data_IF_125373541306
#
_entry.id   IF_125373541306
#
_cell.length_a   1.000
_cell.length_b   1.000
_cell.length_c   1.000
_cell.angle_alpha   90.00
_cell.angle_beta   90.00
_cell.angle_gamma   90.00
#
_symmetry.space_group_name_H-M   'P 1'
#
loop_
_entity.id
_entity.type
_entity.pdbx_description
1 polymer ?
#
# COMPACT_ATOMS: atom_id res chain seq x y z
N UNK A 1 17.95 -11.81 -12.64
CA UNK A 1 17.73 -11.63 -11.42
C UNK A 1 16.37 -10.31 -11.83
N UNK A 2 15.22 -11.21 -11.71
CA UNK A 2 14.35 -9.92 -12.23
C UNK A 2 13.94 -9.08 -10.55
N UNK A 3 14.40 -8.02 -10.94
CA UNK A 3 14.22 -6.92 -9.99
C UNK A 3 12.38 -6.18 -9.23
N UNK A 4 12.24 -6.82 -10.58
CA UNK A 4 10.58 -5.92 -10.33
C UNK A 4 9.23 -6.69 -10.19
N UNK A 5 9.86 -7.98 -8.90
CA UNK A 5 9.15 -8.73 -8.47
C UNK A 5 9.17 -8.21 -7.38
N UNK A 6 9.69 -7.60 -6.33
CA UNK A 6 9.73 -7.67 -4.76
C UNK A 6 8.50 -6.00 -4.77
N UNK A 7 7.61 -6.63 -4.32
CA UNK A 7 7.02 -5.42 -3.45
C UNK A 7 7.73 -4.31 -2.34
N UNK A 8 8.26 -3.70 -2.13
CA UNK A 8 8.34 -2.59 -0.89
C UNK A 8 7.02 -2.53 -0.39
N UNK A 9 6.70 -2.95 0.37
CA UNK A 9 5.52 -2.69 1.27
C UNK A 9 5.24 -1.00 2.07
N UNK A 10 6.68 -0.90 2.93
CA UNK A 10 6.82 0.43 3.29
C UNK A 10 6.85 1.23 2.88
N UNK A 11 7.52 1.58 1.27
CA UNK A 11 7.34 2.20 0.28
C UNK A 11 5.89 2.56 -0.22
N UNK A 12 5.14 1.59 -0.53
CA UNK A 12 3.94 1.67 -0.66
C UNK A 12 3.09 2.25 0.01
N UNK A 13 2.94 2.19 1.75
CA UNK A 13 2.61 2.74 2.95
C UNK A 13 2.62 3.95 2.44
N UNK A 14 3.94 4.75 2.28
CA UNK A 14 4.23 5.83 2.56
C UNK A 14 4.10 6.81 1.92
N UNK A 15 3.84 6.10 0.44
CA UNK A 15 3.63 7.02 -0.83
C UNK A 15 1.94 7.06 -0.60
N UNK A 16 1.26 6.48 0.06
CA UNK A 16 -0.08 6.68 0.43
C UNK A 16 -0.41 7.80 1.08
N UNK A 17 0.35 7.83 2.13
CA UNK A 17 -0.11 8.93 3.13
C UNK A 17 0.89 10.20 2.61
N UNK A 18 1.97 10.67 1.60
CA UNK A 18 2.08 11.56 1.38
C UNK A 18 1.46 11.94 0.48
N UNK A 19 0.44 11.41 -0.09
CA UNK A 19 -0.31 11.86 -0.93
C UNK A 19 -1.50 12.46 -0.67
N UNK A 20 -1.97 11.93 0.31
CA UNK A 20 -2.55 12.72 1.53
C UNK A 20 -2.32 13.78 2.14
N UNK A 21 -1.16 13.95 2.65
CA UNK A 21 -0.28 15.31 3.00
C UNK A 21 -0.51 15.87 2.13
N UNK A 22 0.00 15.83 0.80
CA UNK A 22 0.14 16.70 -0.19
C UNK A 22 -1.44 17.55 -0.53
N UNK A 23 -1.98 16.81 -0.81
CA UNK A 23 -3.65 17.10 -0.63
C UNK A 23 -4.32 18.19 0.39
N UNK A 24 -4.09 17.73 1.47
CA UNK A 24 -4.10 18.97 2.48
C UNK A 24 -3.16 19.74 2.50
N UNK A 25 -1.92 19.84 1.98
CA UNK A 25 -1.22 20.93 2.09
C UNK A 25 -1.57 22.10 0.72
N UNK A 26 -2.30 21.47 -0.56
CA UNK A 26 -2.53 22.20 -1.36
C UNK A 26 -4.12 22.73 -1.17
N UNK A 27 -4.83 22.21 0.15
CA UNK A 27 -5.75 23.00 0.85
C UNK A 27 -5.48 24.10 1.41
N UNK A 28 -4.58 23.91 2.04
CA UNK A 28 -4.51 24.66 3.91
C UNK A 28 -4.63 26.51 3.04
N UNK A 29 -5.00 27.26 3.71
CA UNK A 29 -5.10 29.31 3.38
C UNK A 29 -4.01 29.16 2.32
N UNK A 30 -4.08 30.04 2.00
CA UNK A 30 -2.78 30.75 0.92
C UNK A 30 -2.27 29.84 -0.16
N UNK A 31 -2.30 28.40 0.13
CA UNK A 31 -2.30 27.31 -0.64
C UNK A 31 -2.85 27.26 -1.78
N UNK A 32 -2.73 26.41 -3.13
CA UNK A 32 -3.63 26.14 -4.38
C UNK A 32 -3.25 25.06 -4.83
N UNK A 33 -4.11 24.75 -6.07
CA UNK A 33 -3.62 23.24 -6.63
C UNK A 33 -2.29 23.36 -7.25
N UNK A 34 -1.85 24.26 -7.66
CA UNK A 34 -0.28 24.13 -8.97
C UNK A 34 0.70 23.53 -7.67
N UNK A 35 0.23 23.73 -6.19
CA UNK A 35 1.10 23.15 -5.60
C UNK A 35 1.15 21.76 -4.98
N UNK A 36 0.16 20.90 -5.88
CA UNK A 36 0.17 19.54 -6.08
C UNK A 36 -0.10 18.82 -7.38
N UNK A 37 0.92 17.86 -7.60
CA UNK A 37 0.58 17.41 -9.36
C UNK A 37 -0.01 16.02 -8.99
N UNK A 38 -0.46 15.84 -10.07
CA UNK A 38 -1.81 14.54 -10.29
C UNK A 38 -0.65 13.20 -10.23
N UNK A 39 -1.45 12.38 -9.25
CA UNK A 39 -0.55 10.93 -9.35
C UNK A 39 -0.59 10.38 -10.73
N UNK A 40 0.13 9.18 -10.98
CA UNK A 40 0.06 8.28 -11.88
C UNK A 40 -1.68 7.76 -11.69
N UNK A 41 -2.13 6.64 -12.65
CA UNK A 41 -3.14 5.93 -12.59
C UNK A 41 -3.02 4.37 -11.51
N UNK A 42 -4.03 4.82 -10.74
CA UNK A 42 -3.75 3.37 -10.20
C UNK A 42 -3.10 1.64 -10.68
N UNK A 43 -3.28 1.62 -12.03
CA UNK A 43 -2.73 0.71 -12.65
C UNK A 43 -0.89 1.16 -13.39
N UNK A 44 -0.88 2.15 -12.81
CA UNK A 44 0.66 2.47 -13.72
C UNK A 44 1.40 3.01 -12.25
N UNK A 45 0.96 3.49 -11.02
CA UNK A 45 1.62 3.19 -9.94
C UNK A 45 2.44 2.23 -10.17
N UNK A 46 3.45 2.29 -8.71
CA UNK A 46 4.19 0.40 -8.39
C UNK A 46 3.61 -0.35 -7.71
N UNK A 47 3.02 0.52 -7.31
CA UNK A 47 1.54 -0.40 -5.84
C UNK A 47 0.57 -1.05 -7.26
N UNK A 48 0.56 -0.85 -7.88
CA UNK A 48 -1.06 -1.18 -8.65
C UNK A 48 -0.25 -1.86 -10.11
N UNK A 49 0.80 -1.51 -10.44
CA UNK A 49 1.70 -2.74 -11.53
C UNK A 49 1.94 -4.34 -10.54
N UNK A 50 2.54 -3.96 -9.24
CA UNK A 50 2.61 -5.61 -8.78
C UNK A 50 0.82 -5.88 -8.19
N UNK A 51 0.03 -5.08 -7.99
CA UNK A 51 -1.16 -5.59 -7.90
C UNK A 51 -1.76 -6.98 -9.00
N UNK A 52 -1.77 -5.61 -10.38
CA UNK A 52 -2.16 -6.80 -11.35
C UNK A 52 -1.55 -7.57 -12.03
N UNK A 53 -0.14 -7.62 -11.75
CA UNK A 53 0.93 -8.87 -12.12
C UNK A 53 0.72 -10.32 -10.74
N UNK A 54 2.25 -9.46 -10.33
CA UNK A 54 2.54 -10.54 -8.88
C UNK A 54 1.28 -10.84 -7.78
N UNK A 55 0.51 -9.99 -7.62
CA UNK A 55 -0.37 -9.56 -6.07
C UNK A 55 -1.56 -10.54 -6.76
N UNK A 56 -2.28 -10.30 -7.72
CA UNK A 56 -3.19 -10.92 -8.19
C UNK A 56 -3.26 -12.62 -8.54
N UNK A 57 -1.78 -12.77 -9.22
CA UNK A 57 -1.39 -13.93 -9.69
C UNK A 57 -0.98 -14.63 -8.22
N UNK A 58 -0.25 -14.70 -7.23
CA UNK A 58 0.21 -15.02 -6.68
C UNK A 58 -0.04 -15.34 -4.93
N UNK A 59 -1.12 -14.22 -5.13
CA UNK A 59 -2.21 -14.32 -3.43
C UNK A 59 -3.40 -13.77 -3.74
N UNK A 60 -4.24 -14.73 -5.08
CA UNK A 60 -5.33 -14.54 -5.70
C UNK A 60 -6.17 -15.49 -4.53
N UNK A 61 -6.14 -16.17 -3.96
CA UNK A 61 -6.81 -16.93 -3.02
C UNK A 61 -7.05 -16.42 -1.46
N UNK A 62 -6.29 -14.88 -1.40
CA UNK A 62 -6.77 -14.36 -0.37
C UNK A 62 -7.75 -13.16 -0.63
N UNK A 63 -8.85 -13.32 0.01
CA UNK A 63 -10.34 -11.64 -0.51
C UNK A 63 -9.35 -10.49 -0.27
N UNK A 64 -8.19 -10.24 0.26
CA UNK A 64 -8.27 -9.59 1.09
C UNK A 64 -7.16 -8.80 0.21
N UNK A 65 -6.33 -9.42 -1.08
CA UNK A 65 -6.02 -8.90 -2.44
C UNK A 65 -7.13 -8.28 -3.07
N UNK A 66 -8.20 -8.78 -3.06
CA UNK A 66 -9.40 -8.29 -4.45
C UNK A 66 -9.88 -7.02 -3.39
N UNK A 67 -9.66 -6.66 -2.38
CA UNK A 67 -9.99 -5.85 -1.52
C UNK A 67 -8.82 -4.78 -1.63
N UNK A 68 -7.89 -5.18 -1.62
CA UNK A 68 -6.82 -4.28 -1.63
C UNK A 68 -7.09 -3.71 -3.25
N UNK A 69 -7.07 -4.44 -4.10
CA UNK A 69 -7.52 -3.74 -5.74
C UNK A 69 -8.32 -2.75 -5.68
N UNK A 70 -9.37 -2.97 -4.70
CA UNK A 70 -10.80 -2.42 -4.83
C UNK A 70 -10.67 -1.12 -4.04
N UNK A 71 -9.96 -0.95 -2.94
CA UNK A 71 -9.09 0.29 -1.80
C UNK A 71 -8.50 1.26 -2.78
N UNK A 72 -7.22 0.61 -3.65
CA UNK A 72 -6.40 1.12 -4.32
C UNK A 72 -6.90 2.10 -5.24
N UNK A 73 -7.93 1.21 -5.57
CA UNK A 73 -8.55 1.76 -7.12
C UNK A 73 -9.45 3.02 -7.11
N UNK A 74 -10.17 2.79 -5.68
CA UNK A 74 -11.16 4.25 -5.11
C UNK A 74 -10.46 5.29 -4.48
N UNK A 75 -8.65 4.85 -3.84
CA UNK A 75 -8.52 6.20 -3.64
C UNK A 75 -7.84 6.75 -4.27
N UNK A 76 -7.34 6.24 -5.30
CA UNK A 76 -6.35 7.23 -6.60
C UNK A 76 -7.70 8.14 -7.46
N UNK A 77 -8.96 7.08 -7.56
CA UNK A 77 -10.24 8.08 -7.85
C UNK A 77 -10.33 9.52 -7.22
N UNK A 78 -10.23 8.96 -5.56
CA UNK A 78 -10.79 10.39 -4.39
C UNK A 78 -9.54 10.94 -4.30
N UNK A 79 -8.59 10.79 -4.80
CA UNK A 79 -7.36 12.06 -5.16
C UNK A 79 -7.38 12.75 -6.15
N UNK A 80 -7.58 12.17 -7.16
CA UNK A 80 -8.16 12.62 -8.57
C UNK A 80 -9.15 13.76 -8.22
N UNK A 81 -10.11 13.10 -8.14
CA UNK A 81 -11.18 13.95 -7.69
C UNK A 81 -11.00 15.18 -6.46
N UNK A 82 -10.29 15.01 -6.30
CA UNK A 82 -10.27 15.97 -5.15
C UNK A 82 -9.09 17.24 -5.48
N UNK A 83 -7.93 16.43 -5.90
CA UNK A 83 -7.08 17.89 -7.24
C UNK A 83 -8.30 18.38 -7.96
N UNK A 84 -9.26 17.90 -8.56
CA UNK A 84 -10.22 18.69 -10.10
C UNK A 84 -11.24 19.61 -9.37
N UNK A 85 -11.85 19.12 -7.96
CA UNK A 85 -12.55 20.36 -7.14
C UNK A 85 -11.67 21.35 -6.85
N UNK A 86 -10.66 21.08 -6.20
CA UNK A 86 -9.48 22.16 -5.79
C UNK A 86 -9.19 23.13 -7.07
N UNK A 87 -8.98 22.68 -8.12
CA UNK A 87 -8.90 23.68 -9.60
C UNK A 87 -9.66 24.41 -9.75
N UNK A 88 -11.08 23.74 -9.30
CA UNK A 88 -12.36 24.28 -9.85
C UNK A 88 -12.65 25.28 -8.80
N UNK A 89 -12.29 25.61 -7.77
CA UNK A 89 -12.10 26.28 -6.33
C UNK A 89 -13.23 25.94 -5.36
N UNK A 90 -13.60 24.52 -5.70
CA UNK A 90 -14.28 24.02 -4.49
C UNK A 90 -13.92 23.00 -3.58
N UNK A 91 -13.43 24.03 -2.70
CA UNK A 91 -12.67 23.61 -1.59
C UNK A 91 -12.52 22.75 -0.69
N UNK A 92 -14.64 23.18 -0.61
CA UNK A 92 -15.23 22.32 0.49
C UNK A 92 -15.62 20.79 0.13
N UNK A 93 -15.45 20.75 -1.31
CA UNK A 93 -15.56 19.35 -1.97
C UNK A 93 -14.19 18.69 -1.76
N UNK A 94 -13.18 19.19 -1.88
CA UNK A 94 -12.01 18.99 -2.20
C UNK A 94 -11.77 18.18 -0.66
N UNK A 95 -11.89 18.92 0.08
CA UNK A 95 -11.97 18.81 1.97
C UNK A 95 -12.61 17.20 2.35
N UNK A 96 -14.05 17.43 1.45
CA UNK A 96 -15.19 15.63 1.67
C UNK A 96 -13.71 14.97 1.38
N UNK A 97 -14.01 14.59 -0.24
CA UNK A 97 -13.10 13.87 -0.62
C UNK A 97 -11.64 13.14 -0.22
N UNK A 98 -11.11 14.26 0.72
CA UNK A 98 -9.54 14.40 1.24
C UNK A 98 -10.11 13.29 2.49
N UNK A 99 -11.06 13.64 3.04
CA UNK A 99 -11.55 12.98 3.92
C UNK A 99 -11.80 11.35 3.90
N UNK A 100 -12.90 11.11 2.95
CA UNK A 100 -12.96 9.59 2.20
C UNK A 100 -11.77 9.24 1.89
N UNK A 101 -10.68 9.62 1.23
CA UNK A 101 -9.49 9.52 0.62
C UNK A 101 -8.74 8.73 2.09
N UNK A 102 -8.86 9.58 3.10
CA UNK A 102 -8.13 9.37 4.59
C UNK A 102 -8.61 8.14 5.20
N UNK A 103 -10.05 7.98 4.96
CA UNK A 103 -10.58 6.30 5.89
C UNK A 103 -10.23 4.95 4.49
N UNK A 104 -10.18 5.16 2.92
CA UNK A 104 -9.48 4.06 2.29
C UNK A 104 -8.10 4.12 1.94
N UNK A 105 -7.28 5.54 2.94
CA UNK A 105 -5.65 4.81 2.75
C UNK A 105 -5.16 4.18 3.93
N UNK A 106 -6.48 4.16 5.26
CA UNK A 106 -6.32 3.14 5.91
C UNK A 106 -5.91 1.87 5.69
N UNK A 107 -7.47 1.56 5.04
CA UNK A 107 -7.84 0.24 5.06
C UNK A 107 -6.78 -0.54 3.68
N UNK A 108 -6.18 0.75 2.92
CA UNK A 108 -4.97 0.00 2.28
C UNK A 108 -4.12 -0.36 2.78
N UNK A 109 -3.49 0.62 4.16
CA UNK A 109 -2.43 0.36 4.89
C UNK A 109 -2.67 -1.04 6.04
N UNK A 110 -3.71 -1.46 6.18
CA UNK A 110 -4.24 -2.57 6.71
C UNK A 110 -3.63 -3.54 6.38
N UNK A 111 -4.41 -3.61 4.73
CA UNK A 111 -4.44 -4.62 3.80
C UNK A 111 -2.86 -5.39 3.41
N UNK A 112 -2.18 -3.78 3.71
CA UNK A 112 -0.62 -4.13 2.74
C UNK A 112 0.02 -4.88 4.13
N UNK A 113 -0.34 -4.73 5.07
CA UNK A 113 0.19 -5.14 6.87
C UNK A 113 -0.14 -6.52 6.81
N UNK A 114 -1.55 -6.93 6.00
CA UNK A 114 -1.96 -8.39 6.36
C UNK A 114 -1.17 -9.33 5.17
N UNK A 115 -0.78 -8.51 3.56
CA UNK A 115 0.00 -8.90 2.58
C UNK A 115 1.67 -9.37 2.60
N UNK A 116 1.91 -7.89 3.77
CA UNK A 116 3.03 -8.27 4.18
C UNK A 116 3.15 -9.51 4.91
N UNK A 117 2.39 -9.66 6.15
CA UNK A 117 2.70 -10.99 6.94
C UNK A 117 2.51 -12.09 5.92
N UNK A 118 1.82 -12.43 5.32
CA UNK A 118 1.59 -13.27 4.00
C UNK A 118 3.32 -13.87 3.33
N UNK A 119 3.48 -12.95 2.92
CA UNK A 119 4.74 -12.87 1.94
C UNK A 119 5.89 -13.72 3.60
N UNK A 120 6.15 -12.89 4.02
CA UNK A 120 7.07 -13.29 5.31
C UNK A 120 7.07 -14.93 6.08
N UNK A 121 5.34 -15.08 6.16
CA UNK A 121 5.42 -16.20 6.42
C UNK A 121 5.58 -17.52 5.55
N UNK A 122 5.44 -16.95 4.14
CA UNK A 122 5.59 -17.85 3.15
C UNK A 122 7.09 -17.95 2.58
N UNK A 123 7.92 -16.94 2.62
CA UNK A 123 9.37 -17.21 3.14
C UNK A 123 9.58 -17.66 3.97
N UNK A 124 8.92 -17.71 5.16
CA UNK A 124 9.62 -18.57 6.39
C UNK A 124 9.69 -19.90 6.06
N UNK A 125 7.92 -20.46 5.70
CA UNK A 125 7.95 -21.75 5.85
C UNK A 125 8.68 -22.33 4.64
N UNK A 126 8.63 -21.46 3.52
CA UNK A 126 9.56 -22.18 2.48
C UNK A 126 11.27 -22.23 2.89
N UNK A 127 11.86 -21.44 3.77
CA UNK A 127 13.69 -21.22 4.22
C UNK A 127 13.50 -22.67 4.89
N UNK A 128 12.22 -22.94 5.89
CA UNK A 128 12.12 -24.15 7.43
C UNK A 128 12.43 -25.64 6.66
N UNK A 129 11.73 -25.67 5.38
CA UNK A 129 11.23 -26.71 4.25
C UNK A 129 12.55 -27.07 3.90
N UNK A 130 13.13 -26.23 3.08
CA UNK A 130 14.76 -26.14 2.93
C UNK A 130 15.84 -26.25 3.86
N UNK A 131 15.78 -26.24 5.17
CA UNK A 131 16.26 -26.09 6.25
C UNK A 131 15.60 -26.40 6.96
N UNK A 132 15.61 -27.91 7.50
CA UNK A 132 15.09 -28.89 8.35
C UNK A 132 15.59 -28.72 9.77
N UNK A 133 16.84 -28.82 10.21
CA UNK A 133 17.32 -29.09 11.05
C UNK A 133 17.78 -27.68 11.22
N UNK A 134 17.75 -26.71 11.03
CA UNK A 134 18.12 -25.01 11.30
C UNK A 134 16.29 -25.17 12.54
N UNK A 135 15.49 -25.28 12.02
CA UNK A 135 13.91 -25.66 12.89
C UNK A 135 14.20 -26.46 13.96
N UNK A 136 14.75 -27.55 14.27
CA UNK A 136 15.03 -28.53 15.43
C UNK A 136 15.93 -28.04 15.84
N UNK A 137 17.29 -27.23 15.75
CA UNK A 137 18.01 -26.18 16.99
C UNK A 137 17.53 -25.40 17.32
N UNK A 138 16.66 -24.82 17.01
CA UNK A 138 16.15 -23.80 17.52
C UNK A 138 15.53 -23.97 18.96
N UNK A 139 14.76 -25.31 18.62
CA UNK A 139 14.07 -25.71 20.12
C UNK A 139 15.03 -26.25 20.94
N UNK A 140 16.75 -27.10 20.51
CA UNK A 140 17.09 -27.10 21.54
C UNK A 140 18.56 -26.37 22.23
N UNK A 141 18.41 -24.82 21.30
CA UNK A 141 19.45 -24.29 21.94
C UNK A 141 19.12 -22.76 23.35
N UNK A 142 16.97 -23.36 23.11
CA UNK A 142 16.77 -22.75 24.71
C UNK A 142 17.13 -23.67 26.14
N UNK A 143 17.90 -24.02 25.95
CA UNK A 143 18.68 -24.19 27.44
C UNK A 143 20.29 -25.09 27.60
N UNK A 144 21.46 -23.95 27.30
CA UNK A 144 22.27 -24.18 27.57
C UNK A 144 23.41 -22.65 27.72
N UNK A 145 23.17 -22.40 29.00
CA UNK A 145 24.13 -21.59 29.32
C UNK A 145 25.08 -22.50 30.36
N UNK A 146 26.29 -22.91 29.92
CA UNK A 146 27.34 -23.06 30.93
C UNK A 146 28.24 -21.87 30.92
#
# INVERSE_FOLDING_TARGET
>A
MDSTLTLDVNAARLLHIDWLMQLEKALAPGSGASSIKRPQSDSECTLGHWLHTVGRVRYSQFEEIKHLISAHKTFHRLIDRGISQLHQGEREKAQALLHEARQVSKDIIYLLTFIELEIVERERKKYLALHPFDAIFSLFSGGVKL
#
